data_IF_343257094235
#
_entry.id   IF_343257094235
#
_cell.length_a   1.000
_cell.length_b   1.000
_cell.length_c   1.000
_cell.angle_alpha   90.00
_cell.angle_beta   90.00
_cell.angle_gamma   90.00
#
_symmetry.space_group_name_H-M   'P 1'
#
loop_
_entity.id
_entity.type
_entity.pdbx_description
1 polymer ?
#
# COMPACT_ATOMS: atom_id res chain seq x y z
N UNK A 1 2.13 -48.17 13.64
CA UNK A 1 2.04 -47.05 12.93
C UNK A 1 0.76 -46.59 12.35
N UNK A 2 0.71 -45.89 13.79
CA UNK A 2 -0.71 -44.82 13.34
C UNK A 2 -0.46 -43.78 12.52
N UNK A 3 -1.29 -44.00 11.45
CA UNK A 3 -1.66 -43.02 10.43
C UNK A 3 -2.24 -42.09 10.79
N UNK A 4 -1.80 -40.44 11.00
CA UNK A 4 -2.12 -39.65 11.58
C UNK A 4 -2.87 -38.62 10.17
N UNK A 5 -4.22 -38.75 9.70
CA UNK A 5 -4.85 -37.95 8.88
C UNK A 5 -5.13 -36.50 9.16
N UNK A 6 -4.14 -35.59 8.69
CA UNK A 6 -4.11 -34.40 8.40
C UNK A 6 -5.36 -33.86 7.77
N UNK A 7 -6.55 -33.56 8.62
CA UNK A 7 -7.58 -32.97 8.02
C UNK A 7 -7.47 -31.63 7.52
N UNK A 8 -7.30 -31.37 6.38
CA UNK A 8 -7.09 -30.20 5.44
C UNK A 8 -8.67 -29.67 6.00
N UNK A 9 -8.92 -28.80 7.11
CA UNK A 9 -9.72 -27.71 7.15
C UNK A 9 -9.91 -27.21 5.85
N UNK A 10 -10.92 -27.49 4.77
CA UNK A 10 -11.46 -26.48 4.14
C UNK A 10 -11.98 -25.44 4.55
N UNK A 11 -11.71 -24.26 4.55
CA UNK A 11 -11.75 -23.15 5.32
C UNK A 11 -13.61 -22.88 4.65
N UNK A 12 -15.06 -23.18 5.35
CA UNK A 12 -16.14 -23.18 5.14
C UNK A 12 -16.35 -20.97 4.52
N UNK A 13 -17.39 -20.70 3.76
CA UNK A 13 -17.55 -19.34 3.30
C UNK A 13 -17.17 -18.38 4.75
N UNK A 14 -16.94 -17.44 4.38
CA UNK A 14 -16.09 -16.32 5.25
C UNK A 14 -17.45 -15.56 5.72
N UNK A 15 -18.30 -15.40 5.13
CA UNK A 15 -19.61 -14.95 5.84
C UNK A 15 -20.35 -15.67 6.88
N UNK A 16 -20.35 -16.77 6.44
CA UNK A 16 -20.79 -17.95 7.52
C UNK A 16 -20.08 -17.54 8.89
N UNK A 17 -18.87 -17.78 9.24
CA UNK A 17 -17.70 -17.68 9.93
C UNK A 17 -17.86 -15.96 10.40
N UNK A 18 -18.25 -15.55 9.77
CA UNK A 18 -18.20 -13.72 10.30
C UNK A 18 -19.36 -13.52 10.69
N UNK A 19 -20.56 -13.72 10.45
CA UNK A 19 -21.87 -13.90 11.39
C UNK A 19 -22.00 -14.24 12.57
N UNK A 20 -21.42 -15.44 13.01
CA UNK A 20 -21.23 -16.61 13.98
C UNK A 20 -20.21 -16.47 15.27
N UNK A 21 -19.13 -15.80 14.79
CA UNK A 21 -18.31 -15.61 15.77
C UNK A 21 -18.61 -14.19 16.35
N UNK A 22 -17.94 -13.67 17.18
CA UNK A 22 -18.14 -12.43 18.47
C UNK A 22 -17.27 -11.64 17.59
N UNK A 23 -17.78 -10.40 17.64
CA UNK A 23 -16.77 -9.34 16.41
C UNK A 23 -16.91 -7.83 17.43
N UNK A 24 -15.85 -7.37 17.19
CA UNK A 24 -15.73 -6.03 17.39
C UNK A 24 -15.82 -5.14 16.15
N UNK A 25 -16.18 -5.68 15.37
CA UNK A 25 -17.31 -4.48 14.30
C UNK A 25 -18.55 -3.86 14.37
N UNK A 26 -19.27 -2.76 14.30
CA UNK A 26 -20.35 -2.15 14.21
C UNK A 26 -21.16 -2.99 13.47
N UNK A 27 -22.59 -2.77 13.85
CA UNK A 27 -23.79 -3.94 13.48
C UNK A 27 -23.97 -2.95 11.76
N UNK A 28 -23.79 -2.01 11.78
CA UNK A 28 -23.12 -1.09 10.25
C UNK A 28 -22.65 -0.30 10.10
N UNK A 29 -21.79 -0.21 9.00
CA UNK A 29 -21.38 1.36 8.78
C UNK A 29 -21.46 1.46 7.00
N UNK A 30 -20.99 2.69 6.88
CA UNK A 30 -21.46 3.23 5.70
C UNK A 30 -20.21 4.32 5.60
N UNK A 31 -20.10 4.31 4.11
CA UNK A 31 -18.73 5.23 3.81
C UNK A 31 -18.96 6.40 2.85
N UNK A 32 -18.73 7.45 4.04
CA UNK A 32 -19.66 8.96 2.97
C UNK A 32 -18.82 10.01 2.00
N UNK A 33 -19.64 10.48 1.14
CA UNK A 33 -19.06 11.16 -0.05
C UNK A 33 -17.96 10.42 -0.98
N UNK A 34 -18.35 9.00 -1.16
CA UNK A 34 -17.76 8.05 -2.47
C UNK A 34 -18.80 8.36 -3.60
N UNK A 35 -18.30 9.45 -4.66
CA UNK A 35 -18.81 10.04 -5.61
C UNK A 35 -19.59 8.96 -6.47
N UNK A 36 -20.33 8.86 -7.39
CA UNK A 36 -20.85 7.58 -8.36
C UNK A 36 -20.31 8.15 -9.89
N UNK A 37 -19.88 7.40 -10.59
CA UNK A 37 -19.54 7.59 -11.68
C UNK A 37 -20.54 6.34 -12.68
N UNK A 38 -21.52 6.69 -13.41
CA UNK A 38 -22.23 5.42 -14.47
C UNK A 38 -21.24 4.71 -15.03
N UNK A 39 -21.45 2.85 -14.44
CA UNK A 39 -20.34 2.38 -15.39
C UNK A 39 -21.22 1.66 -16.76
N UNK A 40 -20.54 2.15 -17.81
CA UNK A 40 -20.49 2.08 -18.94
C UNK A 40 -20.27 1.21 -19.72
N UNK A 41 -20.73 0.38 -20.91
CA UNK A 41 -19.33 -1.02 -20.65
C UNK A 41 -18.39 -1.31 -20.91
N UNK A 42 -17.87 -1.35 -20.83
CA UNK A 42 -15.81 -1.62 -21.14
C UNK A 42 -15.73 -1.32 -20.19
N UNK A 43 -16.02 0.03 -18.81
CA UNK A 43 -15.51 0.80 -18.27
C UNK A 43 -15.97 0.73 -16.29
N UNK A 44 -16.19 -0.18 -16.45
CA UNK A 44 -16.95 -0.40 -14.93
C UNK A 44 -14.39 -0.25 -13.96
N UNK A 45 -13.75 -0.86 -14.76
CA UNK A 45 -12.33 -0.34 -14.11
C UNK A 45 -12.34 1.47 -13.67
N UNK A 46 -12.01 1.72 -14.54
CA UNK A 46 -11.81 2.98 -15.22
C UNK A 46 -13.08 4.36 -13.91
N UNK A 47 -14.08 3.42 -13.89
CA UNK A 47 -15.39 4.51 -12.58
C UNK A 47 -15.03 4.11 -11.52
N UNK A 48 -14.90 2.49 -11.47
CA UNK A 48 -14.47 2.45 -10.27
C UNK A 48 -13.32 2.81 -9.38
N UNK A 49 -12.13 2.85 -10.22
CA UNK A 49 -11.06 3.63 -9.77
C UNK A 49 -11.05 5.30 -9.75
N UNK A 50 -11.62 5.88 -10.38
CA UNK A 50 -12.40 6.98 -10.32
C UNK A 50 -13.06 7.63 -9.23
N UNK A 51 -14.02 6.66 -8.81
CA UNK A 51 -14.85 6.78 -7.15
C UNK A 51 -13.47 6.86 -6.60
N UNK A 52 -12.81 5.97 -6.20
CA UNK A 52 -12.01 5.54 -5.44
C UNK A 52 -10.67 6.91 -4.82
N UNK A 53 -10.46 6.96 -5.94
CA UNK A 53 -9.13 7.82 -6.13
C UNK A 53 -9.96 9.06 -5.73
N UNK A 54 -10.71 9.98 -6.45
CA UNK A 54 -11.53 11.29 -6.11
C UNK A 54 -12.29 11.32 -4.58
N UNK A 55 -12.91 9.96 -4.08
CA UNK A 55 -12.65 9.84 -2.47
C UNK A 55 -11.68 9.85 -2.09
N UNK A 56 -10.53 9.47 -2.02
CA UNK A 56 -9.05 9.61 -1.48
C UNK A 56 -8.33 10.82 -1.24
N UNK A 57 -8.91 12.37 -2.13
CA UNK A 57 -8.48 13.53 -2.45
C UNK A 57 -7.71 13.64 -3.25
N UNK A 58 -7.70 12.89 -4.26
CA UNK A 58 -7.61 12.83 -5.67
C UNK A 58 -8.29 13.52 -6.62
N UNK A 59 -7.50 14.91 -7.56
CA UNK A 59 -8.49 15.26 -8.50
C UNK A 59 -9.90 14.65 -8.74
N UNK A 60 -11.11 14.91 -9.00
CA UNK A 60 -11.97 14.45 -10.15
C UNK A 60 -11.16 14.49 -11.33
N UNK A 61 -11.48 12.81 -11.43
CA UNK A 61 -10.99 12.04 -12.51
C UNK A 61 -12.56 12.21 -13.21
N UNK A 62 -12.01 13.01 -14.95
CA UNK A 62 -13.35 13.01 -15.53
C UNK A 62 -13.43 11.15 -16.18
N UNK A 63 -14.61 10.75 -16.73
CA UNK A 63 -14.44 8.90 -17.18
C UNK A 63 -13.22 9.09 -18.57
N UNK A 64 -13.05 9.66 -19.27
CA UNK A 64 -11.85 10.26 -20.36
C UNK A 64 -10.82 10.46 -19.19
N UNK A 65 -10.54 10.94 -18.42
CA UNK A 65 -8.85 10.60 -17.62
C UNK A 65 -8.95 8.92 -17.08
N UNK A 66 -10.00 8.53 -15.93
CA UNK A 66 -9.75 7.22 -15.41
C UNK A 66 -9.41 6.52 -16.61
N UNK A 67 -9.93 6.66 -17.72
CA UNK A 67 -10.30 5.86 -19.16
C UNK A 67 -8.63 5.32 -19.15
N UNK A 68 -8.32 6.64 -19.86
CA UNK A 68 -6.57 6.97 -19.99
C UNK A 68 -5.49 6.61 -18.95
N UNK A 69 -6.18 6.26 -17.78
CA UNK A 69 -5.07 5.88 -16.73
C UNK A 69 -5.24 4.39 -16.19
N UNK A 70 -6.14 3.18 -17.08
CA UNK A 70 -5.97 2.13 -17.19
C UNK A 70 -6.60 1.61 -18.52
N UNK A 71 -6.33 2.49 -19.52
CA UNK A 71 -6.05 2.21 -21.13
C UNK A 71 -4.74 1.07 -21.41
N UNK A 72 -5.14 0.09 -22.03
CA UNK A 72 -4.24 -0.98 -22.80
C UNK A 72 -5.12 -1.12 -24.03
N UNK A 73 -4.36 -0.65 -25.44
CA UNK A 73 -5.07 -0.56 -26.73
C UNK A 73 -5.05 -2.13 -27.08
N UNK A 74 -6.19 -1.98 -27.03
CA UNK A 74 -6.92 -3.82 -28.39
C UNK A 74 -7.37 -4.46 -27.27
N UNK A 75 -7.25 -4.02 -25.69
CA UNK A 75 -7.53 -5.32 -24.37
C UNK A 75 -9.30 -4.68 -23.94
N UNK A 76 -10.21 -6.17 -23.87
CA UNK A 76 -11.27 -6.00 -23.84
C UNK A 76 -11.75 -5.49 -21.69
N UNK A 77 -11.05 -4.62 -21.25
CA UNK A 77 -11.25 -4.04 -20.06
C UNK A 77 -9.91 -4.17 -19.44
N UNK A 78 -9.86 -3.70 -17.84
CA UNK A 78 -9.13 -3.33 -17.27
C UNK A 78 -8.70 -4.57 -16.47
N UNK A 79 -6.94 -5.01 -16.46
CA UNK A 79 -7.08 -6.23 -15.65
C UNK A 79 -6.55 -4.99 -13.95
N UNK A 80 -5.97 -6.36 -12.94
CA UNK A 80 -5.88 -5.89 -11.41
C UNK A 80 -4.70 -5.21 -11.28
N UNK A 81 -3.37 -5.71 -11.79
CA UNK A 81 -2.29 -4.77 -11.91
C UNK A 81 -2.19 -3.44 -12.64
N UNK A 82 -3.33 -3.55 -14.14
CA UNK A 82 -3.07 -2.46 -14.63
C UNK A 82 -3.89 -0.79 -13.16
N UNK A 83 -5.36 -1.31 -12.24
CA UNK A 83 -5.92 -0.36 -11.59
C UNK A 83 -4.90 -0.45 -10.61
N UNK A 84 -3.78 -1.29 -10.06
CA UNK A 84 -2.79 -0.95 -8.84
C UNK A 84 -1.56 0.45 -9.28
N UNK A 85 -1.37 -0.12 -10.46
CA UNK A 85 -0.34 0.84 -11.16
C UNK A 85 -1.12 2.14 -11.78
N UNK A 86 -2.23 2.23 -11.97
CA UNK A 86 -3.00 3.56 -12.10
C UNK A 86 -3.07 4.57 -10.79
N UNK A 87 -3.40 3.84 -9.76
CA UNK A 87 -3.25 4.60 -8.49
C UNK A 87 -2.05 5.31 -8.14
N UNK A 88 -1.09 4.13 -8.06
CA UNK A 88 0.30 4.48 -7.43
C UNK A 88 0.85 5.80 -8.96
N UNK A 89 0.79 6.01 -10.09
CA UNK A 89 0.78 6.77 -10.91
C UNK A 89 -0.05 8.12 -10.61
N UNK A 90 -0.97 8.05 -9.63
CA UNK A 90 -1.79 9.43 -9.38
C UNK A 90 -1.47 9.78 -7.80
N UNK A 91 0.00 9.33 -7.31
CA UNK A 91 -0.02 9.49 -5.77
C UNK A 91 -0.36 9.13 -4.61
N UNK A 92 -1.12 7.70 -5.20
CA UNK A 92 -2.07 7.06 -4.04
C UNK A 92 -1.52 5.71 -3.92
N UNK A 93 -1.84 5.55 -2.54
CA UNK A 93 -1.61 4.16 -1.84
C UNK A 93 -2.44 3.22 -2.36
N UNK A 94 -2.33 2.09 -3.29
CA UNK A 94 -3.11 0.71 -3.08
C UNK A 94 -2.56 0.08 -2.16
N UNK A 95 -3.46 -0.64 -1.12
CA UNK A 95 -3.02 -1.93 -0.38
C UNK A 95 -3.85 -3.36 -0.70
N UNK A 96 -3.62 -4.23 -0.84
CA UNK A 96 -4.36 -4.97 -0.87
C UNK A 96 -5.78 -5.69 0.07
N UNK A 97 -7.12 -5.94 -0.28
CA UNK A 97 -7.40 -6.41 1.08
C UNK A 97 -7.72 -8.11 0.53
N UNK A 98 -7.62 -8.99 1.69
CA UNK A 98 -7.52 -10.05 1.36
C UNK A 98 -8.68 -10.95 1.41
N UNK A 99 -9.84 -10.32 2.31
CA UNK A 99 -10.78 -11.10 3.06
C UNK A 99 -11.63 -10.54 3.29
N UNK A 100 -13.06 -10.64 3.65
CA UNK A 100 -14.34 -10.20 3.54
C UNK A 100 -14.44 -9.62 5.04
N UNK A 101 -13.38 -10.00 6.07
CA UNK A 101 -13.52 -9.63 7.53
C UNK A 101 -12.50 -8.07 7.60
N UNK A 102 -11.28 -8.31 6.31
CA UNK A 102 -10.69 -7.24 6.58
C UNK A 102 -11.60 -5.87 5.64
N UNK A 103 -12.27 -6.10 4.71
CA UNK A 103 -13.41 -5.31 3.63
C UNK A 103 -13.95 -5.02 4.76
N UNK A 104 -14.76 -5.20 6.12
CA UNK A 104 -15.65 -5.12 6.63
C UNK A 104 -14.63 -3.98 7.55
N UNK A 105 -13.38 -4.09 7.84
CA UNK A 105 -13.28 -3.46 8.99
C UNK A 105 -12.36 -1.81 8.16
N UNK A 106 -11.83 -1.87 6.90
CA UNK A 106 -11.71 -0.89 6.36
C UNK A 106 -13.11 -0.27 5.83
N UNK A 107 -14.30 -0.63 5.54
CA UNK A 107 -16.18 -0.01 5.75
C UNK A 107 -16.29 0.58 7.10
N UNK A 108 -15.84 0.19 8.17
CA UNK A 108 -16.31 0.42 9.77
C UNK A 108 -15.06 1.80 9.80
N UNK A 109 -13.99 1.39 9.39
CA UNK A 109 -12.92 2.84 9.18
C UNK A 109 -13.24 4.02 7.93
N UNK A 110 -14.21 3.31 7.30
CA UNK A 110 -14.68 4.91 6.77
C UNK A 110 -14.07 4.84 5.02
N UNK A 111 -13.29 3.52 5.09
CA UNK A 111 -12.37 3.66 3.86
C UNK A 111 -13.65 2.54 2.46
N UNK A 112 -13.77 3.14 1.90
CA UNK A 112 -14.15 2.67 0.45
C UNK A 112 -13.47 1.41 -0.10
N UNK A 113 -13.95 0.23 -0.51
CA UNK A 113 -13.15 -0.83 -0.99
C UNK A 113 -13.19 -1.37 -2.61
N UNK A 114 -12.47 -1.15 -3.53
CA UNK A 114 -12.77 -1.11 -4.81
C UNK A 114 -12.25 -3.10 -4.93
N UNK A 115 -13.59 -3.33 -5.62
CA UNK A 115 -13.10 -5.16 -5.60
C UNK A 115 -13.85 -5.17 -7.05
N UNK A 116 -13.05 -6.57 -7.17
CA UNK A 116 -13.28 -7.48 -8.66
C UNK A 116 -14.03 -8.76 -8.56
N UNK A 117 -15.33 -8.40 -9.12
CA UNK A 117 -15.87 -9.72 -9.07
C UNK A 117 -16.72 -10.40 -10.60
N UNK A 118 -16.89 -11.65 -10.33
CA UNK A 118 -17.25 -12.37 -11.66
C UNK A 118 -18.80 -12.32 -10.97
N UNK A 119 -20.05 -11.67 -11.71
CA UNK A 119 -20.89 -11.25 -11.81
C UNK A 119 -21.77 -12.71 -12.38
N UNK A 120 -20.93 -13.16 -13.57
CA UNK A 120 -21.67 -14.31 -14.57
C UNK A 120 -21.50 -15.27 -14.38
N UNK A 121 -21.53 -16.63 -15.04
CA UNK A 121 -21.85 -18.19 -14.30
C UNK A 121 -20.68 -18.30 -14.97
N UNK A 122 -20.13 -19.84 -14.37
CA UNK A 122 -18.85 -20.61 -14.66
C UNK A 122 -18.31 -20.66 -15.93
N UNK A 123 -19.51 -21.00 -16.91
CA UNK A 123 -18.98 -21.11 -18.11
C UNK A 123 -18.90 -19.82 -18.85
N UNK A 124 -20.02 -18.57 -18.39
CA UNK A 124 -19.87 -17.67 -19.23
C UNK A 124 -19.18 -16.54 -18.41
N UNK A 125 -18.03 -16.01 -18.05
CA UNK A 125 -17.68 -14.61 -17.23
C UNK A 125 -18.35 -13.64 -17.23
N UNK A 126 -18.47 -12.65 -16.03
CA UNK A 126 -18.85 -11.60 -16.60
C UNK A 126 -18.39 -10.51 -15.54
N UNK A 127 -16.63 -10.31 -16.07
CA UNK A 127 -15.63 -9.80 -15.02
C UNK A 127 -16.20 -8.37 -15.06
N UNK A 128 -16.65 -7.39 -13.42
CA UNK A 128 -16.66 -6.36 -12.77
C UNK A 128 -15.95 -5.99 -11.76
N UNK A 129 -15.74 -4.79 -12.38
CA UNK A 129 -15.75 -3.69 -10.95
C UNK A 129 -16.34 -3.09 -10.47
N UNK A 130 -16.58 -3.09 -8.84
CA UNK A 130 -17.67 -2.39 -7.99
C UNK A 130 -16.43 -1.97 -6.58
N UNK A 131 -17.27 -0.90 -6.21
CA UNK A 131 -17.01 -0.17 -4.99
C UNK A 131 -17.53 -0.04 -3.86
N UNK A 132 -17.52 -1.06 -3.15
CA UNK A 132 -18.38 -1.48 -1.84
C UNK A 132 -17.62 -0.09 -0.91
N UNK A 133 -19.11 0.28 -0.36
CA UNK A 133 -19.43 1.40 0.45
C UNK A 133 -19.91 1.18 1.94
N UNK A 134 -20.45 0.32 2.22
CA UNK A 134 -21.00 0.03 3.42
C UNK A 134 -21.46 -1.51 3.48
N UNK A 135 -22.21 -1.82 4.50
CA UNK A 135 -22.58 -2.75 5.11
C UNK A 135 -24.04 -2.79 6.42
N UNK A 136 -24.46 -3.73 6.19
CA UNK A 136 -25.42 -4.14 7.37
C UNK A 136 -25.11 -5.96 7.93
N UNK A 137 -24.93 -5.99 9.25
CA UNK A 137 -24.73 -6.82 9.68
C UNK A 137 -25.28 -8.39 10.14
N UNK A 138 -26.76 -7.66 10.71
CA UNK A 138 -28.14 -8.23 11.00
C UNK A 138 -28.74 -8.23 10.07
N UNK A 139 -28.63 -7.53 8.72
CA UNK A 139 -29.66 -7.91 7.47
C UNK A 139 -28.87 -8.75 6.36
N UNK A 140 -27.00 -9.15 7.08
CA UNK A 140 -26.30 -9.58 5.94
C UNK A 140 -26.32 -8.72 4.84
N UNK A 141 -26.75 -7.44 4.82
CA UNK A 141 -26.17 -6.63 3.34
C UNK A 141 -24.76 -6.06 3.27
N UNK A 142 -24.41 -6.01 1.89
CA UNK A 142 -23.49 -5.35 1.74
C UNK A 142 -23.82 -4.01 0.52
N UNK A 143 -23.32 -2.72 0.75
CA UNK A 143 -23.92 -1.89 -0.16
C UNK A 143 -22.45 -1.67 -1.09
N UNK A 144 -22.86 -1.26 -2.78
CA UNK A 144 -21.74 -0.86 -3.51
C UNK A 144 -22.48 0.06 -4.42
N UNK A 145 -21.33 0.67 -4.96
CA UNK A 145 -21.33 1.28 -6.66
C UNK A 145 -21.35 0.33 -7.72
N UNK A 146 -21.86 -0.04 -8.08
CA UNK A 146 -21.60 -0.53 -9.22
C UNK A 146 -22.95 -0.89 -10.37
N UNK A 147 -22.58 -0.60 -11.27
CA UNK A 147 -23.49 -0.87 -12.67
C UNK A 147 -24.07 0.35 -12.96
N UNK A 148 -25.34 0.65 -13.37
CA UNK A 148 -26.19 2.00 -13.01
C UNK A 148 -26.50 2.53 -11.92
N UNK A 149 -26.21 1.35 -10.73
CA UNK A 149 -27.23 1.68 -9.77
C UNK A 149 -25.87 2.10 -8.76
N UNK A 150 -26.52 3.48 -8.42
CA UNK A 150 -25.33 4.22 -7.33
C UNK A 150 -25.65 3.93 -5.81
N UNK A 151 -26.72 3.09 -5.64
CA UNK A 151 -26.68 2.22 -4.51
C UNK A 151 -27.37 0.93 -5.00
N UNK A 152 -26.30 -0.33 -4.79
CA UNK A 152 -26.77 -1.61 -4.99
C UNK A 152 -26.53 -2.27 -3.64
N UNK A 153 -27.52 -3.13 -3.04
CA UNK A 153 -27.45 -3.87 -2.30
C UNK A 153 -27.80 -5.43 -2.34
N UNK A 154 -26.94 -6.01 -1.91
CA UNK A 154 -26.67 -7.28 -2.06
C UNK A 154 -26.20 -7.88 -1.00
N UNK A 155 -26.98 -9.28 -0.71
CA UNK A 155 -26.84 -10.48 0.26
C UNK A 155 -24.96 -10.84 0.71
N UNK A 156 -24.40 -10.51 1.53
CA UNK A 156 -23.14 -10.98 1.75
C UNK A 156 -22.56 -12.20 1.53
N UNK A 157 -23.23 -13.16 1.73
CA UNK A 157 -22.51 -14.64 0.80
C UNK A 157 -23.22 -14.58 -0.38
N UNK A 158 -24.25 -13.94 -1.35
CA UNK A 158 -24.39 -13.43 -2.29
C UNK A 158 -22.77 -12.85 -3.28
N UNK A 159 -22.44 -11.70 -2.41
CA UNK A 159 -21.49 -10.89 -2.51
C UNK A 159 -20.00 -12.29 -2.70
N UNK A 160 -19.88 -12.84 -1.37
CA UNK A 160 -18.59 -13.78 -1.44
C UNK A 160 -18.48 -14.61 -2.32
N UNK A 161 -19.34 -15.14 -2.95
CA UNK A 161 -19.50 -15.84 -4.21
C UNK A 161 -18.97 -15.45 -5.06
N UNK A 162 -19.19 -14.57 -5.35
CA UNK A 162 -19.15 -13.57 -7.19
C UNK A 162 -17.82 -12.99 -7.11
N UNK A 163 -17.51 -12.40 -5.42
CA UNK A 163 -16.27 -12.00 -5.65
C UNK A 163 -15.01 -12.87 -4.97
N UNK A 164 -15.07 -14.54 -4.51
CA UNK A 164 -14.39 -15.45 -4.98
C UNK A 164 -14.14 -15.91 -6.28
N UNK A 165 -14.33 -15.65 -7.05
CA UNK A 165 -14.45 -16.31 -9.05
C UNK A 165 -13.51 -14.86 -8.95
N UNK A 166 -13.55 -13.74 -8.50
CA UNK A 166 -11.89 -13.32 -8.73
C UNK A 166 -10.97 -13.31 -7.92
N UNK A 167 -10.90 -14.62 -7.04
CA UNK A 167 -9.77 -14.60 -6.30
C UNK A 167 -9.43 -13.58 -4.99
N UNK A 168 -10.62 -12.89 -4.64
CA UNK A 168 -11.10 -12.26 -3.51
C UNK A 168 -10.45 -11.07 -3.82
N UNK A 169 -9.65 -10.36 -5.20
CA UNK A 169 -9.27 -9.42 -5.19
C UNK A 169 -10.01 -8.39 -5.05
N UNK A 170 -9.23 -6.89 -3.81
CA UNK A 170 -9.78 -6.21 -3.48
C UNK A 170 -8.76 -5.07 -3.39
N UNK A 171 -8.77 -3.90 -2.99
CA UNK A 171 -8.12 -2.62 -2.51
C UNK A 171 -8.82 -1.62 -2.24
N UNK A 172 -7.83 -1.46 -1.26
CA UNK A 172 -7.79 0.02 -0.23
C UNK A 172 -6.58 0.89 -1.14
N UNK A 173 -7.39 2.40 -1.83
CA UNK A 173 -6.90 3.40 -2.21
C UNK A 173 -6.89 4.65 -1.25
N UNK A 174 -5.80 4.81 -1.07
CA UNK A 174 -5.71 6.02 0.15
C UNK A 174 -4.76 7.22 -0.01
N UNK A 175 -4.93 7.98 0.27
CA UNK A 175 -3.84 9.09 0.73
C UNK A 175 -2.76 8.61 1.09
N UNK A 176 -1.50 8.90 0.72
CA UNK A 176 -0.38 8.21 1.06
C UNK A 176 0.29 8.18 2.80
N UNK A 177 -0.25 9.43 3.02
CA UNK A 177 0.17 9.54 4.83
C UNK A 177 -1.30 8.84 5.84
N UNK A 178 -2.24 8.15 4.88
CA UNK A 178 -3.37 7.55 5.47
C UNK A 178 -3.34 6.14 5.57
N UNK A 179 -3.47 5.19 6.51
CA UNK A 179 -2.57 3.80 6.57
C UNK A 179 -4.37 3.29 6.78
N UNK A 180 -4.30 1.96 6.12
CA UNK A 180 -5.63 0.93 5.90
C UNK A 180 -5.96 0.51 7.58
N UNK A 181 -6.86 0.67 7.72
CA UNK A 181 -7.72 -0.47 8.76
C UNK A 181 -6.74 -0.99 9.90
N UNK A 182 -6.77 -2.35 9.14
CA UNK A 182 -6.08 -3.55 9.34
C UNK A 182 -5.40 -4.23 8.55
N UNK A 183 -4.06 -3.99 8.35
CA UNK A 183 -3.50 -4.28 7.55
C UNK A 183 -1.66 -4.67 8.27
N UNK A 184 -1.03 -5.29 7.62
CA UNK A 184 0.58 -5.31 7.98
C UNK A 184 1.36 -4.63 7.72
N UNK A 185 2.71 -4.21 8.33
CA UNK A 185 3.56 -3.72 7.94
C UNK A 185 4.18 -3.71 6.24
N UNK A 186 4.19 -5.22 5.99
CA UNK A 186 4.87 -5.41 4.49
C UNK A 186 3.83 -5.08 3.73
N UNK A 187 2.58 -5.02 3.65
CA UNK A 187 1.82 -4.47 3.11
C UNK A 187 2.01 -2.86 2.55
N UNK A 188 1.98 -2.82 3.52
CA UNK A 188 2.03 -0.86 3.56
C UNK A 188 3.46 -0.54 2.90
N UNK A 189 4.54 -1.03 3.40
CA UNK A 189 5.88 -1.28 2.71
C UNK A 189 5.81 -1.56 1.00
N UNK A 190 5.51 -2.65 0.46
CA UNK A 190 5.67 -2.77 -0.71
C UNK A 190 4.38 -2.03 -1.41
N UNK A 191 3.28 -1.20 -0.64
CA UNK A 191 2.55 0.09 -1.61
C UNK A 191 3.72 1.27 -1.28
N UNK A 192 3.96 1.60 -0.80
CA UNK A 192 5.17 2.74 -0.35
C UNK A 192 6.43 2.44 -1.50
N UNK A 193 6.93 1.62 -1.50
CA UNK A 193 7.60 1.35 -2.66
C UNK A 193 7.02 1.43 -4.20
N UNK A 194 5.51 0.71 -4.36
CA UNK A 194 5.33 0.74 -5.57
C UNK A 194 4.93 2.21 -6.01
N UNK A 195 4.79 3.44 -4.93
CA UNK A 195 4.41 4.76 -5.62
C UNK A 195 6.00 4.97 -5.99
N UNK A 196 7.53 4.99 -4.86
CA UNK A 196 8.24 5.20 -5.83
C UNK A 196 9.04 4.60 -6.73
N UNK A 197 8.41 3.65 -7.21
CA UNK A 197 8.68 2.90 -8.26
C UNK A 197 7.67 3.55 -9.41
N UNK A 198 7.02 4.13 -9.14
CA UNK A 198 6.14 5.07 -9.78
C UNK A 198 6.41 6.60 -10.25
N UNK A 199 7.28 7.04 -9.56
CA UNK A 199 8.09 8.40 -9.82
C UNK A 199 7.54 9.14 -9.06
N UNK A 200 6.42 8.86 -7.89
CA UNK A 200 5.97 9.55 -6.82
C UNK A 200 6.86 9.76 -5.85
N UNK A 201 7.93 10.57 -5.80
CA UNK A 201 8.56 10.45 -4.53
C UNK A 201 8.27 11.19 -3.36
N UNK A 202 7.51 12.02 -3.50
CA UNK A 202 7.01 13.06 -2.19
C UNK A 202 5.72 11.79 -1.75
N UNK A 203 4.99 11.29 -2.62
CA UNK A 203 3.87 10.04 -1.66
C UNK A 203 4.83 9.05 -1.33
N UNK A 204 5.52 8.68 -1.59
CA UNK A 204 6.54 7.71 -1.39
C UNK A 204 7.08 7.82 -0.21
N UNK A 205 7.36 9.16 0.38
CA UNK A 205 8.44 9.70 1.46
C UNK A 205 6.92 9.83 2.81
N UNK A 206 6.07 10.51 2.37
CA UNK A 206 4.92 10.18 3.14
C UNK A 206 4.17 9.46 3.63
N UNK A 207 4.10 7.96 2.29
CA UNK A 207 3.80 7.14 2.96
C UNK A 207 4.67 6.51 4.10
N UNK A 208 6.36 6.09 3.50
CA UNK A 208 7.05 5.69 4.64
C UNK A 208 7.32 6.17 6.31
N UNK A 209 6.72 7.55 5.87
CA UNK A 209 6.61 8.78 7.23
C UNK A 209 5.49 7.92 7.95
N UNK A 210 4.32 7.71 7.58
CA UNK A 210 3.27 7.50 8.36
C UNK A 210 3.37 5.56 8.49
N UNK A 211 4.10 4.94 7.76
CA UNK A 211 4.69 3.14 8.23
C UNK A 211 4.87 3.44 9.52
N UNK A 212 6.71 4.32 9.49
CA UNK A 212 7.25 4.75 10.63
C UNK A 212 6.65 5.07 12.16
N UNK A 213 5.29 5.91 12.00
CA UNK A 213 4.68 6.28 12.99
C UNK A 213 3.51 5.03 13.22
N UNK A 214 3.21 3.80 12.46
CA UNK A 214 2.25 3.01 12.93
C UNK A 214 3.90 2.00 13.86
N UNK A 215 4.56 1.84 13.17
CA UNK A 215 5.68 0.59 13.43
C UNK A 215 6.69 1.39 13.53
N UNK A 216 7.29 2.17 14.85
CA UNK A 216 8.12 2.54 15.21
C UNK A 216 9.67 1.92 15.40
N UNK A 217 9.37 0.66 15.58
CA UNK A 217 10.57 -0.46 15.30
C UNK A 217 10.44 -1.10 13.90
N UNK A 218 10.20 -0.56 13.23
CA UNK A 218 10.40 -1.41 11.48
C UNK A 218 11.88 -0.52 10.96
N UNK A 219 13.04 -1.11 11.35
CA UNK A 219 14.06 -1.33 10.23
C UNK A 219 14.07 -0.36 8.76
N UNK A 220 13.06 -1.44 8.65
CA UNK A 220 12.82 -1.11 6.64
C UNK A 220 12.04 -0.02 6.53
N UNK A 221 11.14 0.55 7.31
CA UNK A 221 10.38 1.85 7.22
C UNK A 221 11.02 3.02 7.66
N UNK A 222 12.02 3.08 8.44
CA UNK A 222 13.19 4.42 8.75
C UNK A 222 14.35 3.72 7.97
N UNK A 223 14.99 3.06 7.36
CA UNK A 223 15.76 3.10 5.99
C UNK A 223 14.93 3.37 4.93
N UNK A 224 14.06 3.17 4.67
CA UNK A 224 13.36 4.02 3.69
C UNK A 224 12.92 5.16 3.14
N UNK A 225 12.45 5.86 4.10
CA UNK A 225 12.08 6.98 4.73
C UNK A 225 13.36 7.61 4.86
N UNK A 226 14.72 7.28 5.17
CA UNK A 226 16.01 8.02 4.76
C UNK A 226 16.17 7.93 3.23
N UNK A 227 15.98 6.91 2.85
CA UNK A 227 16.45 7.26 1.34
C UNK A 227 15.73 8.33 0.63
N UNK A 228 13.95 8.07 0.57
CA UNK A 228 12.96 8.82 -0.08
C UNK A 228 13.31 10.62 0.94
N UNK A 229 13.69 10.96 1.46
CA UNK A 229 14.31 12.41 2.12
C UNK A 229 15.51 12.00 1.74
N UNK A 230 16.57 11.46 1.90
CA UNK A 230 17.54 12.16 0.68
C UNK A 230 17.87 12.66 -0.82
N UNK A 231 16.74 11.62 -1.15
CA UNK A 231 16.44 11.88 -2.97
C UNK A 231 15.79 13.31 -2.53
N UNK A 232 15.06 13.62 -1.58
CA UNK A 232 14.31 14.78 -1.82
C UNK A 232 15.68 15.82 -1.32
N UNK A 233 16.63 15.64 -1.15
CA UNK A 233 17.38 16.73 -0.33
C UNK A 233 16.70 17.21 0.98
N UNK A 234 16.04 16.78 1.79
CA UNK A 234 16.36 16.99 3.13
C UNK A 234 16.56 15.48 3.85
N UNK A 235 18.06 16.74 3.55
CA UNK A 235 19.54 15.49 4.19
C UNK A 235 19.32 15.30 5.68
N UNK A 236 18.71 16.56 6.16
CA UNK A 236 18.85 16.65 7.82
C UNK A 236 17.77 15.70 8.29
N UNK A 237 16.44 15.39 7.60
CA UNK A 237 15.64 14.34 7.74
C UNK A 237 16.12 13.15 7.43
N UNK A 238 17.17 12.71 6.73
CA UNK A 238 16.99 11.67 6.40
C UNK A 238 18.06 11.11 6.93
N UNK A 239 18.96 12.01 7.91
CA UNK A 239 20.38 11.15 8.63
C UNK A 239 19.51 11.03 9.65
N UNK A 240 18.48 11.58 10.58
CA UNK A 240 16.95 11.86 11.48
C UNK A 240 16.36 10.22 11.09
N UNK A 241 16.23 10.04 10.37
CA UNK A 241 15.52 8.29 9.66
C UNK A 241 16.83 7.50 9.70
N UNK A 242 17.98 7.47 8.93
CA UNK A 242 18.96 6.65 8.93
C UNK A 242 19.70 6.76 10.38
N UNK A 243 19.81 7.69 11.41
CA UNK A 243 20.20 7.29 13.01
C UNK A 243 19.24 6.31 13.45
N UNK A 244 18.08 6.52 13.57
CA UNK A 244 16.58 5.35 14.18
C UNK A 244 16.78 3.96 13.30
N UNK A 245 17.28 4.15 11.76
CA UNK A 245 17.39 2.74 11.34
C UNK A 245 18.50 1.98 12.11
N UNK A 246 20.09 2.89 12.33
CA UNK A 246 21.11 2.44 13.01
C UNK A 246 20.69 1.91 14.30
N UNK A 247 20.13 2.45 14.89
CA UNK A 247 19.23 1.87 16.39
C UNK A 247 18.79 1.02 16.26
N UNK A 248 17.78 0.79 15.44
CA UNK A 248 17.26 -0.22 15.49
C UNK A 248 17.85 -1.51 14.73
N UNK A 249 19.08 -1.34 13.86
CA UNK A 249 20.04 -2.52 13.62
C UNK A 249 21.00 -2.00 13.60
N UNK A 250 21.95 -2.47 14.53
CA UNK A 250 22.83 -1.57 14.79
C UNK A 250 24.50 -2.25 14.11
N UNK A 251 23.83 -3.09 13.52
CA UNK A 251 25.08 -3.81 12.16
C UNK A 251 24.95 -4.26 10.75
N UNK A 252 24.27 -3.17 10.56
CA UNK A 252 23.60 -2.97 9.18
C UNK A 252 24.53 -2.29 8.50
N UNK A 253 25.59 -2.52 7.84
CA UNK A 253 26.57 -1.87 7.41
C UNK A 253 26.06 -0.59 6.38
N UNK A 254 24.88 -0.92 5.41
CA UNK A 254 24.24 -0.02 4.73
C UNK A 254 23.62 1.13 5.25
N UNK A 255 22.93 0.85 6.24
CA UNK A 255 22.16 2.36 6.94
C UNK A 255 23.04 3.14 7.81
N UNK A 256 24.35 2.67 8.35
CA UNK A 256 25.98 3.24 8.31
C UNK A 256 26.33 4.00 7.40
N UNK A 257 26.67 3.57 6.19
CA UNK A 257 26.80 4.26 4.81
C UNK A 257 25.74 5.68 4.33
N UNK A 258 24.70 5.17 4.99
CA UNK A 258 23.59 6.18 4.33
C UNK A 258 23.60 6.77 4.98
N UNK A 259 23.71 7.12 6.27
CA UNK A 259 23.66 7.79 7.59
C UNK A 259 25.14 8.84 7.71
N UNK A 260 25.94 8.18 6.64
CA UNK A 260 27.54 9.31 6.73
C UNK A 260 27.67 9.61 5.37
N UNK A 261 26.25 9.81 4.27
CA UNK A 261 26.10 10.29 3.22
C UNK A 261 25.29 12.10 3.71
N UNK A 262 24.31 11.34 4.45
CA UNK A 262 23.09 12.66 4.70
C UNK A 262 23.62 13.41 5.95
N UNK A 263 24.95 12.70 6.56
CA UNK A 263 25.38 13.12 7.49
C UNK A 263 25.94 14.50 6.91
N UNK A 264 27.05 14.11 5.55
CA UNK A 264 27.77 15.00 4.80
C UNK A 264 27.28 16.54 4.36
N UNK A 265 25.82 15.68 3.67
CA UNK A 265 25.38 16.84 3.20
C UNK A 265 24.41 17.55 3.91
N UNK A 266 24.08 17.18 5.06
CA UNK A 266 23.28 18.33 6.29
C UNK A 266 24.57 18.59 7.14
N UNK A 267 26.13 18.84 6.67
CA UNK A 267 26.68 19.87 7.23
C UNK A 267 27.42 19.08 8.47
N UNK A 268 27.41 18.03 8.71
CA UNK A 268 27.76 17.41 10.03
C UNK A 268 29.15 16.88 9.35
N UNK A 269 30.05 17.06 9.08
CA UNK A 269 31.24 16.06 8.55
C UNK A 269 31.79 15.47 9.66
N UNK A 270 31.77 15.56 10.54
CA UNK A 270 32.59 15.08 11.98
C UNK A 270 31.75 13.95 11.83
N UNK A 271 30.57 13.82 12.31
CA UNK A 271 29.57 12.85 12.51
C UNK A 271 29.48 11.72 11.09
N UNK A 272 29.57 12.37 10.09
CA UNK A 272 29.48 11.38 9.20
C UNK A 272 30.45 10.63 8.69
N UNK A 273 31.75 10.90 9.53
CA UNK A 273 33.14 10.09 9.39
C UNK A 273 33.00 8.76 10.14
N UNK A 274 33.01 9.34 11.63
CA UNK A 274 32.27 8.07 12.26
C UNK A 274 31.14 7.10 11.99
N UNK A 275 30.03 7.67 11.16
CA UNK A 275 29.06 6.42 10.59
C UNK A 275 29.89 5.41 9.55
N UNK A 276 30.70 6.59 8.91
CA UNK A 276 31.01 5.77 7.23
C UNK A 276 32.51 5.12 8.05
N UNK A 277 32.98 5.28 9.43
CA UNK A 277 34.20 4.19 9.92
C UNK A 277 33.72 3.04 10.72
N UNK A 278 32.62 3.45 10.71
CA UNK A 278 31.26 2.24 11.22
C UNK A 278 30.44 0.94 10.47
N UNK A 279 29.99 1.89 9.29
CA UNK A 279 30.32 1.22 8.47
C UNK A 279 30.91 0.41 7.78
N UNK A 280 32.18 0.48 7.65
CA UNK A 280 33.60 -0.19 7.06
C UNK A 280 33.47 -1.26 8.30
N UNK A 281 33.73 -0.94 9.74
CA UNK A 281 33.65 -1.82 10.33
C UNK A 281 33.11 -3.43 10.67
N UNK A 282 31.54 -2.66 10.14
CA UNK A 282 30.57 -3.75 10.01
C UNK A 282 30.55 -4.45 8.58
N UNK A 283 31.24 -3.92 7.76
CA UNK A 283 31.06 -4.60 6.42
C UNK A 283 31.21 -5.93 6.52
N UNK A 284 30.70 -6.20 5.34
CA UNK A 284 30.74 -8.29 5.59
C UNK A 284 32.34 -8.67 4.61
N UNK A 285 32.66 -9.39 5.21
CA UNK A 285 34.21 -9.81 4.31
C UNK A 285 34.35 -10.39 2.99
N UNK A 286 35.35 -9.27 2.59
CA UNK A 286 35.27 -9.48 1.34
C UNK A 286 34.47 -8.57 0.48
N UNK A 287 33.15 -7.57 1.03
CA UNK A 287 32.41 -6.88 0.98
C UNK A 287 32.85 -5.25 1.30
N UNK A 288 34.08 -5.04 1.74
CA UNK A 288 35.01 -4.04 2.24
C UNK A 288 34.86 -2.58 1.12
N UNK A 289 34.77 -2.68 0.60
CA UNK A 289 35.68 -2.11 -1.26
C UNK A 289 34.43 -0.85 -0.88
N UNK A 290 33.21 -0.90 -1.37
CA UNK A 290 32.26 0.22 -1.21
C UNK A 290 32.10 1.02 -0.11
N UNK A 291 32.26 0.84 1.38
CA UNK A 291 32.41 1.67 2.32
C UNK A 291 33.72 2.13 2.89
N UNK A 292 34.95 1.29 2.12
CA UNK A 292 35.71 2.09 2.27
C UNK A 292 35.99 3.58 1.07
N UNK A 293 35.29 3.30 0.14
CA UNK A 293 35.18 4.11 -0.62
C UNK A 293 34.73 5.51 -0.46
N UNK A 294 33.45 5.21 0.58
CA UNK A 294 32.48 5.85 0.72
C UNK A 294 33.36 7.18 2.07
N UNK A 295 34.38 6.20 2.87
CA UNK A 295 34.76 6.77 4.04
C UNK A 295 35.64 7.56 3.35
N UNK A 296 36.59 7.39 2.15
CA UNK A 296 37.37 8.29 1.70
C UNK A 296 37.27 9.26 0.95
N UNK A 297 35.73 9.20 0.39
CA UNK A 297 34.95 10.41 -0.30
C UNK A 297 34.65 11.43 0.88
N UNK A 298 34.20 10.74 2.00
CA UNK A 298 34.24 11.37 3.00
C UNK A 298 35.23 12.61 3.52
N UNK A 299 36.26 11.78 3.83
CA UNK A 299 37.94 12.67 4.33
C UNK A 299 37.64 13.64 2.87
N UNK A 300 37.66 13.40 2.08
CA UNK A 300 38.29 14.62 1.15
C UNK A 300 36.95 15.77 0.75
N UNK A 301 35.90 15.47 1.32
CA UNK A 301 34.70 16.46 1.46
C UNK A 301 34.99 17.03 2.33
N UNK A 302 35.19 16.56 3.41
CA UNK A 302 35.51 17.13 5.25
C UNK A 302 36.83 18.11 5.17
N UNK A 303 38.22 17.77 4.53
CA UNK A 303 38.88 18.56 3.88
C UNK A 303 38.89 19.64 2.95
N UNK A 304 37.94 19.66 2.64
CA UNK A 304 37.56 20.95 1.38
C UNK A 304 37.00 21.88 2.31
N UNK A 305 36.18 21.83 3.13
CA UNK A 305 35.12 22.92 4.03
C UNK A 305 36.09 22.99 5.34
N UNK A 306 37.12 22.55 5.41
CA UNK A 306 37.71 23.20 7.05
C UNK A 306 38.98 24.00 6.11
N UNK A 307 39.35 23.96 4.91
CA UNK A 307 40.24 25.35 4.84
C UNK A 307 40.16 26.17 3.65
#
# INVERSE_FOLDING_TARGET
MALALALTACAGPQTSRLLTSASDLPLRAEVGGVPYYAQEDFYCGPAALAMVATWAGGAPLTQAEAAALVYTPHKQGSFREDMVAAARRAGLRAVPVRDLRSLLDELAAGHPVLVFQNLGLDWVPAWHYSVAIGYERDRRALQLRSGPFERLVTDMSVFEHTWRRGDYWALVVLPPGRLPAKTNERDVLEAALGLERAGNAEAAALAYASATQRWPESHGAWFALGNARYDAGDFAGAAVSFERATMLKPDDPDAWNNLAYALVEAGRPGEARQAAERAVRLAPAGAEEPYRATLQEIHLLTARVAG
#
